data_IF_821044316860
#
_entry.id   IF_821044316860
#
_cell.length_a   1.000
_cell.length_b   1.000
_cell.length_c   1.000
_cell.angle_alpha   90.00
_cell.angle_beta   90.00
_cell.angle_gamma   90.00
#
_symmetry.space_group_name_H-M   'P 1'
#
loop_
_entity.id
_entity.type
_entity.pdbx_description
1 polymer ?
#
# COMPACT_ATOMS: atom_id res chain seq x y z
N UNK A 1 -5.74 31.14 58.98
CA UNK A 1 -4.96 30.00 58.76
C UNK A 1 -6.38 29.72 57.56
N UNK A 2 -6.10 29.82 56.36
CA UNK A 2 -6.73 29.97 55.35
C UNK A 2 -6.26 28.58 54.62
N UNK A 3 -7.52 27.56 54.38
CA UNK A 3 -7.55 26.46 53.63
C UNK A 3 -7.39 26.63 52.43
N UNK A 4 -6.73 26.65 51.54
CA UNK A 4 -6.73 26.49 49.83
C UNK A 4 -7.03 25.22 49.75
N UNK A 5 -8.60 25.20 49.33
CA UNK A 5 -8.86 23.87 48.66
C UNK A 5 -8.61 24.01 47.38
N UNK A 6 -7.44 23.32 47.22
CA UNK A 6 -6.90 22.50 45.96
C UNK A 6 -7.89 21.42 45.67
N UNK A 7 -9.11 22.18 44.88
CA UNK A 7 -9.94 21.16 43.80
C UNK A 7 -8.98 20.58 43.00
N UNK A 8 -8.75 19.06 43.01
CA UNK A 8 -8.19 18.53 42.19
C UNK A 8 -8.40 18.43 40.67
N UNK A 9 -7.80 19.40 39.78
CA UNK A 9 -8.28 19.35 38.69
C UNK A 9 -8.57 17.92 38.11
N UNK A 10 -9.87 16.98 37.69
CA UNK A 10 -10.04 16.02 37.20
C UNK A 10 -9.33 15.93 35.85
N UNK A 11 -7.82 15.13 35.76
CA UNK A 11 -7.51 14.67 34.26
C UNK A 11 -8.93 14.16 33.56
N UNK A 12 -10.19 14.45 33.20
CA UNK A 12 -10.15 14.28 31.52
C UNK A 12 -10.01 13.73 30.88
N UNK A 13 -9.40 12.97 30.86
CA UNK A 13 -8.53 12.13 29.54
C UNK A 13 -9.31 12.50 28.40
N UNK A 14 -8.37 13.11 27.27
CA UNK A 14 -8.63 13.39 25.57
C UNK A 14 -9.02 12.49 25.09
N UNK A 15 -9.49 11.08 25.69
CA UNK A 15 -9.87 9.99 25.11
C UNK A 15 -10.99 10.22 24.59
N UNK A 16 -11.56 10.92 24.97
CA UNK A 16 -13.45 11.10 24.37
C UNK A 16 -13.12 12.00 23.03
N UNK A 17 -12.23 12.69 22.56
CA UNK A 17 -11.71 12.98 21.43
C UNK A 17 -11.85 12.51 20.69
N UNK A 18 -11.07 11.58 20.17
CA UNK A 18 -10.73 10.40 19.21
C UNK A 18 -12.19 9.97 18.45
N UNK A 19 -12.89 10.64 18.20
CA UNK A 19 -14.07 9.70 17.23
C UNK A 19 -14.14 9.56 15.76
N UNK A 20 -12.96 10.96 15.30
CA UNK A 20 -13.22 10.40 13.74
C UNK A 20 -12.36 9.26 13.16
N UNK A 21 -13.17 8.43 12.13
CA UNK A 21 -12.08 7.81 11.58
C UNK A 21 -11.51 8.53 10.35
N UNK A 22 -10.74 7.46 10.46
CA UNK A 22 -10.06 8.08 8.66
C UNK A 22 -10.50 8.34 7.20
N UNK A 23 -12.19 7.64 7.25
CA UNK A 23 -12.67 8.17 6.39
C UNK A 23 -13.68 9.28 6.50
N UNK A 24 -13.87 9.49 7.98
CA UNK A 24 -14.77 10.43 8.55
C UNK A 24 -13.75 11.80 7.73
N UNK A 25 -12.42 11.77 8.52
CA UNK A 25 -11.08 12.95 7.92
C UNK A 25 -11.54 13.25 6.05
N UNK A 26 -11.37 12.10 5.82
CA UNK A 26 -11.50 12.72 3.75
C UNK A 26 -13.00 13.05 4.18
N UNK A 27 -13.59 12.84 4.16
CA UNK A 27 -14.69 13.59 4.29
C UNK A 27 -14.67 15.76 4.27
N UNK A 28 -14.69 15.52 5.45
CA UNK A 28 -13.63 16.82 5.74
C UNK A 28 -12.81 17.58 4.64
N UNK A 29 -11.77 16.81 5.06
CA UNK A 29 -10.64 17.24 3.54
C UNK A 29 -11.19 17.45 2.23
N UNK A 30 -12.31 16.79 1.41
CA UNK A 30 -13.04 16.94 0.72
C UNK A 30 -13.89 18.17 0.76
N UNK A 31 -14.51 18.22 1.94
CA UNK A 31 -15.55 19.49 2.22
C UNK A 31 -14.47 20.85 1.95
N UNK A 32 -13.35 20.97 2.29
CA UNK A 32 -12.52 21.87 2.56
C UNK A 32 -11.89 22.56 1.38
N UNK A 33 -12.36 21.76 0.31
CA UNK A 33 -11.50 21.67 -1.73
C UNK A 33 -10.53 21.01 -1.04
N UNK A 34 -9.86 20.16 -0.75
CA UNK A 34 -8.44 19.62 -0.50
C UNK A 34 -8.40 17.82 -0.87
N UNK A 35 -8.94 17.21 -1.33
CA UNK A 35 -9.07 16.00 -1.87
C UNK A 35 -7.96 15.08 -1.05
N UNK A 36 -7.89 14.55 -0.03
CA UNK A 36 -6.70 13.35 -0.02
C UNK A 36 -6.92 12.10 -0.16
N UNK A 37 -6.03 11.65 0.04
CA UNK A 37 -6.14 9.67 -0.11
C UNK A 37 -6.25 9.06 1.30
N UNK A 38 -6.86 8.24 1.66
CA UNK A 38 -6.59 7.43 2.80
C UNK A 38 -5.04 7.46 3.05
N UNK A 39 -4.76 7.18 2.07
CA UNK A 39 -3.24 6.57 2.43
C UNK A 39 -2.26 8.02 3.01
N UNK A 40 -2.69 8.52 2.93
CA UNK A 40 -1.93 10.12 2.95
C UNK A 40 -2.81 10.64 4.54
N UNK A 41 -3.48 10.55 4.79
CA UNK A 41 -4.43 10.89 5.60
C UNK A 41 -3.65 9.78 6.69
N UNK A 42 -3.52 8.32 6.96
CA UNK A 42 -2.80 7.89 7.59
C UNK A 42 -1.19 7.90 7.86
N UNK A 43 -0.40 8.81 6.29
CA UNK A 43 0.96 9.23 6.77
C UNK A 43 0.77 10.50 7.47
N UNK A 44 -0.37 11.83 7.65
CA UNK A 44 -0.16 12.38 8.27
C UNK A 44 -0.46 11.59 10.17
N UNK A 45 -0.84 10.99 10.14
CA UNK A 45 -1.59 10.06 11.45
C UNK A 45 0.34 9.89 11.84
N UNK A 46 0.72 8.94 11.53
CA UNK A 46 1.82 8.84 11.38
C UNK A 46 3.39 8.92 11.76
N UNK A 47 3.20 10.70 10.85
CA UNK A 47 4.11 12.12 10.88
C UNK A 47 3.31 12.80 12.00
N UNK A 48 2.72 12.05 13.07
CA UNK A 48 1.89 13.10 14.12
C UNK A 48 1.56 14.62 13.55
N UNK A 49 1.20 14.81 12.42
CA UNK A 49 0.52 15.47 11.79
C UNK A 49 -1.11 16.28 12.30
N UNK A 50 -1.91 14.58 12.75
CA UNK A 50 -2.99 15.23 13.26
C UNK A 50 -2.88 14.14 14.52
N UNK A 51 -3.29 14.60 15.56
CA UNK A 51 -3.50 13.93 16.48
C UNK A 51 -4.44 12.70 16.54
N UNK A 52 -3.94 11.34 16.50
CA UNK A 52 -4.35 10.14 16.43
C UNK A 52 -4.03 9.49 17.30
N UNK A 53 -4.98 8.78 17.85
CA UNK A 53 -4.78 7.07 18.46
C UNK A 53 -4.87 6.12 17.91
N UNK A 54 -3.87 4.53 17.59
CA UNK A 54 -3.91 3.88 16.96
C UNK A 54 -4.59 2.53 17.91
N UNK A 55 -5.63 2.15 17.56
CA UNK A 55 -6.23 0.90 17.78
C UNK A 55 -6.07 -0.60 17.22
N UNK A 56 -6.17 -1.40 17.13
CA UNK A 56 -5.78 -2.70 17.24
C UNK A 56 -6.78 -3.52 17.06
N UNK A 57 -7.41 -3.86 16.02
CA UNK A 57 -8.51 -4.37 15.82
C UNK A 57 -8.32 -5.65 15.57
N UNK A 58 -9.56 -6.94 15.34
CA UNK A 58 -9.38 -7.82 14.69
C UNK A 58 -9.25 -8.28 12.87
N UNK A 59 -9.47 -6.93 12.18
CA UNK A 59 -9.17 -7.03 11.09
C UNK A 59 -8.20 -6.06 11.11
N UNK A 60 -7.04 -5.25 11.86
CA UNK A 60 -5.86 -4.64 11.75
C UNK A 60 -5.86 -3.38 12.44
N UNK A 61 -4.70 -2.66 12.10
CA UNK A 61 -5.00 -1.39 13.08
C UNK A 61 -6.02 -0.11 12.41
N UNK A 62 -6.61 0.28 13.29
CA UNK A 62 -7.52 1.32 13.07
C UNK A 62 -6.73 2.59 13.38
N UNK A 63 -6.72 3.89 12.93
CA UNK A 63 -6.50 5.12 13.58
C UNK A 63 -7.77 6.37 13.75
N UNK A 64 -7.90 6.34 15.24
CA UNK A 64 -8.72 7.49 15.69
C UNK A 64 -8.25 8.98 15.66
N UNK A 65 -8.93 9.60 15.47
CA UNK A 65 -8.67 11.30 14.67
C UNK A 65 -8.90 11.82 15.79
N UNK A 66 -8.52 12.98 16.23
CA UNK A 66 -9.18 14.18 16.81
C UNK A 66 -9.77 14.99 16.05
N UNK A 67 -11.36 15.78 15.86
CA UNK A 67 -11.56 16.75 14.89
C UNK A 67 -11.14 18.02 14.95
N UNK A 68 -10.49 18.32 15.82
CA UNK A 68 -10.07 19.86 16.11
C UNK A 68 -8.23 20.30 15.28
N UNK A 69 -8.25 18.39 15.02
CA UNK A 69 -6.46 18.43 14.38
C UNK A 69 -6.28 18.75 13.20
N UNK A 70 -7.83 17.89 12.55
CA UNK A 70 -7.79 17.78 11.33
C UNK A 70 -8.34 19.01 10.22
N UNK A 71 -8.94 20.17 11.58
CA UNK A 71 -9.43 21.33 11.08
C UNK A 71 -8.38 22.33 11.42
N UNK A 72 -7.28 22.31 12.21
CA UNK A 72 -5.70 22.69 11.94
C UNK A 72 -4.88 22.80 11.19
N UNK A 73 -4.99 21.06 10.47
CA UNK A 73 -4.30 21.13 9.80
C UNK A 73 -4.85 21.33 7.84
N UNK A 74 -6.05 21.50 8.00
CA UNK A 74 -6.75 21.91 6.95
C UNK A 74 -6.30 23.07 6.32
N UNK A 75 -6.27 24.04 7.74
CA UNK A 75 -6.57 25.47 8.01
C UNK A 75 -4.76 25.77 7.15
N UNK A 76 -3.33 25.12 8.06
CA UNK A 76 -1.99 25.14 7.31
C UNK A 76 -2.51 24.92 6.18
N UNK A 77 -2.82 23.95 5.71
CA UNK A 77 -2.48 22.96 4.16
C UNK A 77 -3.02 24.41 3.19
N UNK A 78 -4.34 24.99 3.88
CA UNK A 78 -4.39 26.07 2.99
C UNK A 78 -3.83 27.52 2.67
N UNK A 79 -3.12 28.13 3.72
CA UNK A 79 -2.07 28.51 3.88
C UNK A 79 -1.11 28.59 3.42
N UNK A 80 -0.61 27.55 3.23
CA UNK A 80 1.18 27.03 2.57
C UNK A 80 0.49 26.74 1.14
N UNK A 81 -1.16 26.42 0.75
CA UNK A 81 -1.40 26.62 -0.31
C UNK A 81 -1.20 27.33 -1.36
N UNK A 82 -2.05 28.58 -0.61
CA UNK A 82 -2.06 30.19 -0.78
C UNK A 82 -0.14 30.75 -1.07
N UNK A 83 0.11 30.45 -0.64
CA UNK A 83 1.82 31.05 -0.34
C UNK A 83 2.65 30.53 -1.81
N UNK A 84 2.04 29.01 -1.97
CA UNK A 84 3.02 28.17 -2.92
C UNK A 84 2.80 28.55 -4.19
N UNK A 85 1.57 29.08 -4.37
CA UNK A 85 0.77 29.34 -5.37
C UNK A 85 1.18 30.85 -6.50
N UNK A 86 1.80 31.30 -5.40
CA UNK A 86 2.44 32.76 -6.02
C UNK A 86 3.93 32.57 -6.23
N UNK A 87 4.03 31.41 -6.79
CA UNK A 87 5.98 31.04 -7.42
C UNK A 87 5.93 30.37 -8.56
N UNK A 88 5.98 31.46 -9.51
CA UNK A 88 6.74 31.01 -10.81
C UNK A 88 5.64 29.83 -11.60
N UNK A 89 5.63 30.53 -13.17
CA UNK A 89 5.31 29.47 -13.77
C UNK A 89 5.80 28.45 -14.27
N UNK A 90 5.63 27.43 -14.05
CA UNK A 90 6.36 26.00 -14.48
C UNK A 90 6.83 26.15 -16.41
N UNK A 91 7.76 26.24 -17.17
CA UNK A 91 7.86 26.08 -17.65
C UNK A 91 6.97 24.93 -18.85
N UNK A 92 6.02 25.13 -19.26
CA UNK A 92 5.06 24.28 -19.75
C UNK A 92 5.54 23.05 -20.65
N UNK A 93 6.29 22.19 -20.45
CA UNK A 93 6.71 20.57 -21.12
C UNK A 93 5.87 20.62 -22.62
N UNK A 94 6.14 21.12 -23.47
CA UNK A 94 5.27 21.27 -24.75
C UNK A 94 4.58 19.85 -24.84
N UNK A 95 3.05 19.23 -25.05
CA UNK A 95 2.43 18.45 -25.79
C UNK A 95 2.81 18.23 -27.18
N UNK A 96 3.41 16.86 -27.44
CA UNK A 96 3.88 16.48 -28.99
C UNK A 96 2.67 14.93 -28.75
N UNK A 97 1.17 15.20 -29.49
CA UNK A 97 0.83 14.55 -29.88
C UNK A 97 1.25 14.66 -30.99
N UNK A 98 1.69 13.41 -31.61
CA UNK A 98 1.97 12.80 -33.07
C UNK A 98 1.33 11.48 -32.99
N UNK A 99 0.63 11.42 -33.44
CA UNK A 99 -0.10 9.88 -33.83
C UNK A 99 0.93 10.37 -35.56
N UNK A 100 1.52 9.05 -36.13
CA UNK A 100 1.07 8.66 -37.35
C UNK A 100 1.83 7.28 -37.72
N UNK A 101 0.85 6.64 -38.62
CA UNK A 101 0.41 5.23 -38.50
C UNK A 101 1.05 4.46 -40.03
N UNK A 102 1.83 3.94 -40.67
CA UNK A 102 2.00 2.70 -41.61
C UNK A 102 3.49 3.08 -42.05
N UNK A 103 4.56 2.41 -42.59
CA UNK A 103 3.94 0.60 -43.02
C UNK A 103 5.35 0.35 -43.25
N UNK A 104 5.54 -0.83 -43.78
CA UNK A 104 6.67 -1.65 -44.61
C UNK A 104 8.27 -2.27 -43.81
N UNK A 105 8.14 -3.34 -43.67
CA UNK A 105 9.37 -4.18 -44.01
C UNK A 105 10.79 -4.55 -43.81
N UNK A 106 11.41 -5.27 -43.21
CA UNK A 106 11.36 -6.63 -43.31
C UNK A 106 12.73 -7.28 -43.58
N UNK A 107 12.90 -7.63 -42.42
CA UNK A 107 13.92 -9.34 -42.35
C UNK A 107 13.84 -9.93 -41.04
N UNK A 108 13.84 -11.17 -41.31
CA UNK A 108 13.79 -12.45 -39.99
C UNK A 108 15.77 -13.00 -40.66
N UNK A 109 15.80 -13.47 -39.61
CA UNK A 109 16.96 -14.81 -39.16
C UNK A 109 17.43 -14.82 -38.14
N UNK A 110 16.04 -15.24 -36.81
CA UNK A 110 16.84 -16.96 -36.85
C UNK A 110 18.39 -17.44 -36.58
N UNK A 111 18.44 -17.71 -35.67
CA UNK A 111 19.23 -18.84 -35.14
C UNK A 111 19.09 -19.00 -33.28
N UNK A 112 18.63 -20.08 -33.48
CA UNK A 112 18.03 -21.02 -32.13
C UNK A 112 19.42 -21.28 -31.52
N UNK A 113 19.23 -21.81 -30.03
CA UNK A 113 20.08 -22.03 -29.20
C UNK A 113 21.95 -22.08 -28.94
N UNK A 114 22.04 -22.30 -27.76
CA UNK A 114 22.47 -23.40 -26.56
C UNK A 114 23.36 -22.46 -25.68
N UNK A 115 23.37 -23.87 -24.47
CA UNK A 115 23.68 -23.67 -23.59
C UNK A 115 24.35 -22.44 -22.37
N UNK A 116 24.29 -22.57 -21.18
CA UNK A 116 24.61 -23.00 -19.86
C UNK A 116 26.11 -23.12 -19.34
N UNK A 117 26.45 -22.89 -18.23
CA UNK A 117 27.73 -22.69 -17.18
C UNK A 117 28.61 -21.08 -17.40
N UNK A 118 28.53 -20.69 -16.47
CA UNK A 118 29.04 -21.31 -14.79
C UNK A 118 29.45 -20.69 -13.76
N UNK A 119 28.62 -20.67 -12.61
CA UNK A 119 29.60 -20.19 -11.12
C UNK A 119 30.63 -20.00 -11.53
N UNK A 120 31.64 -19.30 -10.62
CA UNK A 120 32.63 -19.61 -9.66
C UNK A 120 33.21 -18.02 -9.20
N UNK A 121 32.75 -18.46 -8.16
CA UNK A 121 33.45 -17.30 -6.45
C UNK A 121 35.09 -17.26 -6.83
N UNK A 122 35.80 -16.42 -6.45
CA UNK A 122 36.45 -16.47 -5.32
C UNK A 122 37.89 -15.51 -5.69
N UNK A 123 38.08 -14.75 -4.48
CA UNK A 123 39.25 -14.64 -3.90
C UNK A 123 40.83 -13.75 -4.30
N UNK A 124 40.49 -12.75 -3.90
CA UNK A 124 41.98 -11.69 -3.74
C UNK A 124 43.47 -12.13 -3.69
N UNK A 125 44.52 -11.22 -3.95
CA UNK A 125 45.70 -10.95 -4.14
C UNK A 125 46.02 -9.99 -5.06
N UNK A 126 46.36 -8.78 -4.92
CA UNK A 126 46.82 -7.84 -3.97
C UNK A 126 48.79 -8.03 -4.75
N UNK A 127 49.49 -6.57 -4.52
CA UNK A 127 50.68 -6.05 -4.87
C UNK A 127 51.12 -5.81 -6.11
N UNK A 128 51.92 -5.03 -6.70
CA UNK A 128 52.47 -3.61 -5.95
C UNK A 128 53.28 -2.68 -7.08
N UNK A 129 53.21 -1.40 -7.38
CA UNK A 129 54.21 -0.74 -7.36
C UNK A 129 53.64 0.79 -8.58
N UNK A 130 53.81 1.94 -7.61
CA UNK A 130 54.74 2.72 -6.71
C UNK A 130 55.08 4.48 -8.00
N UNK A 131 54.21 5.16 -8.61
CA UNK A 131 54.88 6.66 -7.71
C UNK A 131 55.54 7.83 -8.76
N UNK A 132 55.16 9.04 -9.14
CA UNK A 132 55.16 9.92 -8.21
C UNK A 132 53.97 10.74 -8.05
N UNK A 133 53.11 11.43 -6.91
CA UNK A 133 53.75 12.63 -5.66
C UNK A 133 53.18 14.18 -6.66
N UNK A 134 52.13 14.81 -6.49
CA UNK A 134 51.75 16.06 -5.93
C UNK A 134 51.15 16.43 -4.58
N UNK A 135 52.25 16.44 -3.20
CA UNK A 135 51.59 16.63 -2.37
C UNK A 135 50.57 18.92 -2.04
N UNK A 136 49.81 19.04 -1.67
CA UNK A 136 49.25 18.68 -0.56
C UNK A 136 48.24 19.89 -0.19
N UNK A 137 46.95 19.74 0.11
CA UNK A 137 46.50 21.12 1.14
C UNK A 137 45.41 20.17 2.10
N UNK A 138 45.71 19.73 3.22
CA UNK A 138 45.36 19.32 4.66
C UNK A 138 44.40 19.57 4.84
N UNK A 139 43.44 18.33 4.93
CA UNK A 139 41.76 18.80 5.34
C UNK A 139 42.07 17.36 6.16
N UNK A 140 41.84 17.06 7.81
CA UNK A 140 41.91 15.96 7.85
C UNK A 140 40.69 15.02 7.70
N UNK A 141 40.73 13.90 7.07
CA UNK A 141 40.00 12.89 6.16
C UNK A 141 39.81 11.92 7.84
N UNK A 142 38.45 12.37 8.28
CA UNK A 142 38.22 11.45 9.36
C UNK A 142 37.28 10.07 8.79
N UNK A 143 37.98 8.73 9.45
CA UNK A 143 37.62 7.83 8.81
C UNK A 143 35.93 8.10 8.75
N UNK A 144 35.37 7.90 7.71
CA UNK A 144 33.75 7.96 7.71
C UNK A 144 33.66 6.66 9.39
N UNK A 145 32.77 6.94 10.19
CA UNK A 145 32.27 5.71 10.75
C UNK A 145 31.32 4.74 9.69
N UNK A 146 32.03 3.61 9.43
CA UNK A 146 31.41 2.55 9.32
C UNK A 146 30.07 2.39 10.04
N UNK A 147 29.33 1.66 9.80
CA UNK A 147 28.36 1.90 10.40
C UNK A 147 28.20 0.01 10.86
N UNK A 148 29.01 0.56 12.42
CA UNK A 148 29.17 -0.49 13.28
C UNK A 148 28.09 -0.43 14.10
N UNK A 149 27.54 -1.88 13.16
CA UNK A 149 26.33 -1.98 13.74
C UNK A 149 26.74 -2.25 15.30
N UNK A 150 26.45 -1.85 16.01
CA UNK A 150 26.46 -1.89 18.01
C UNK A 150 26.68 -3.64 18.23
N UNK A 151 27.11 -4.04 18.75
CA UNK A 151 26.79 -5.15 19.77
C UNK A 151 25.09 -5.61 19.82
N UNK A 152 24.67 -6.13 18.71
CA UNK A 152 22.97 -6.47 19.21
C UNK A 152 22.79 -6.53 20.63
N UNK A 153 22.21 -6.06 21.13
CA UNK A 153 21.91 -6.21 22.61
C UNK A 153 21.04 -7.64 22.77
N UNK A 154 21.45 -8.39 23.73
CA UNK A 154 21.34 -9.78 23.62
C UNK A 154 19.83 -10.07 24.05
N UNK A 155 19.00 -8.74 24.46
CA UNK A 155 17.69 -8.92 25.12
C UNK A 155 16.51 -8.19 23.76
N UNK A 156 17.17 -7.93 23.31
CA UNK A 156 16.65 -7.69 21.76
C UNK A 156 16.53 -8.95 20.94
N UNK A 157 17.69 -9.52 20.38
CA UNK A 157 17.82 -10.50 19.92
C UNK A 157 16.40 -11.34 20.47
N UNK A 158 16.66 -11.94 21.73
CA UNK A 158 15.75 -12.83 22.42
C UNK A 158 14.14 -12.59 22.28
N UNK A 159 14.08 -10.96 22.12
CA UNK A 159 12.42 -10.29 21.99
C UNK A 159 12.00 -10.89 20.45
N UNK A 160 13.29 -10.43 19.75
CA UNK A 160 12.73 -10.51 17.98
C UNK A 160 12.71 -12.25 18.03
N UNK A 161 13.26 -13.19 18.14
CA UNK A 161 13.21 -14.62 18.46
C UNK A 161 11.93 -14.97 18.77
N UNK A 162 11.72 -14.62 20.03
CA UNK A 162 10.35 -14.92 20.51
C UNK A 162 9.25 -14.41 19.58
N UNK A 163 9.55 -13.41 19.06
CA UNK A 163 8.12 -12.71 18.35
C UNK A 163 8.01 -13.61 16.83
N UNK A 164 9.24 -13.77 16.51
CA UNK A 164 9.48 -14.30 14.62
C UNK A 164 9.04 -16.08 14.88
N UNK A 165 9.03 -16.66 16.60
CA UNK A 165 8.69 -18.20 16.69
C UNK A 165 7.03 -17.78 16.97
N UNK A 166 6.56 -16.85 17.46
CA UNK A 166 5.31 -16.56 17.91
C UNK A 166 4.28 -16.01 15.94
N UNK A 167 5.05 -15.93 15.74
CA UNK A 167 4.57 -15.29 13.77
C UNK A 167 4.27 -16.65 13.10
N UNK A 168 5.61 -17.47 13.12
CA UNK A 168 5.60 -18.51 12.58
C UNK A 168 4.37 -19.63 12.97
N UNK A 169 4.04 -20.02 14.09
CA UNK A 169 2.96 -20.66 14.96
C UNK A 169 2.27 -20.05 14.29
N UNK A 170 1.75 -18.97 14.30
CA UNK A 170 0.08 -18.28 13.68
C UNK A 170 -0.07 -18.49 12.40
N UNK A 171 1.07 -18.46 11.32
CA UNK A 171 1.14 -18.72 10.01
C UNK A 171 0.89 -20.38 9.93
N UNK A 172 1.44 -21.11 10.88
CA UNK A 172 1.28 -22.34 10.58
C UNK A 172 -0.36 -22.41 10.44
N UNK A 173 -1.21 -21.96 11.67
CA UNK A 173 -2.09 -22.16 12.20
C UNK A 173 -3.08 -21.85 10.93
N UNK A 174 -2.66 -20.54 10.15
CA UNK A 174 -3.49 -20.05 9.58
C UNK A 174 -3.42 -20.66 8.00
N UNK A 175 -2.13 -21.54 7.85
CA UNK A 175 -1.87 -21.77 6.64
C UNK A 175 -3.02 -22.90 6.54
N UNK A 176 -3.54 -23.43 7.74
CA UNK A 176 -3.83 -24.97 7.74
C UNK A 176 -5.11 -24.63 7.64
N UNK A 177 -5.82 -23.25 8.60
CA UNK A 177 -7.40 -22.71 8.13
C UNK A 177 -7.49 -22.54 6.39
N UNK A 178 -6.76 -22.08 5.98
CA UNK A 178 -6.47 -21.81 4.21
C UNK A 178 -6.44 -22.71 3.73
N UNK A 179 -5.86 -23.66 3.77
CA UNK A 179 -6.09 -25.30 3.12
C UNK A 179 -7.56 -25.62 3.61
N UNK A 180 -8.13 -26.16 4.68
CA UNK A 180 -8.98 -26.77 4.97
C UNK A 180 -10.43 -25.62 4.05
N UNK A 181 -10.28 -24.38 4.22
CA UNK A 181 -11.06 -23.78 3.55
C UNK A 181 -11.31 -23.45 2.50
N UNK A 182 -10.10 -24.14 1.39
CA UNK A 182 -10.12 -24.44 0.31
C UNK A 182 -10.27 -25.71 -0.49
N UNK A 183 -10.69 -26.30 0.55
CA UNK A 183 -10.99 -28.17 0.32
C UNK A 183 -12.37 -28.12 0.30
N UNK A 184 -13.20 -27.12 1.21
CA UNK A 184 -14.40 -26.74 1.30
C UNK A 184 -15.35 -26.15 0.19
N UNK A 185 -14.52 -25.13 -0.29
CA UNK A 185 -14.65 -24.47 -1.65
C UNK A 185 -15.07 -25.44 -2.64
N UNK A 186 -13.64 -25.91 -3.04
CA UNK A 186 -13.97 -27.38 -3.83
C UNK A 186 -14.93 -28.17 -3.95
N UNK A 187 -14.85 -28.60 -2.87
CA UNK A 187 -16.15 -29.54 -2.61
C UNK A 187 -17.54 -28.47 -2.90
N UNK A 188 -17.90 -27.87 -2.80
CA UNK A 188 -19.07 -26.77 -3.03
C UNK A 188 -19.65 -26.52 -4.07
N UNK A 189 -18.13 -26.34 -5.03
CA UNK A 189 -17.98 -25.74 -6.65
C UNK A 189 -18.47 -26.71 -7.34
N UNK A 190 -18.17 -28.02 -6.58
CA UNK A 190 -18.15 -29.27 -7.39
C UNK A 190 -19.61 -29.89 -7.44
N UNK A 191 -20.27 -29.79 -5.87
CA UNK A 191 -21.56 -29.94 -5.69
C UNK A 191 -22.55 -28.37 -6.69
N UNK A 192 -22.25 -27.32 -6.74
CA UNK A 192 -22.82 -27.27 -7.65
C UNK A 192 -23.01 -26.83 -8.93
N UNK A 193 -21.60 -27.11 -9.47
CA UNK A 193 -21.66 -27.24 -11.06
C UNK A 193 -22.80 -29.14 -10.93
N UNK A 194 -22.19 -29.74 -9.83
CA UNK A 194 -23.46 -31.36 -10.19
C UNK A 194 -24.69 -30.70 -10.32
N UNK A 195 -25.45 -29.45 -9.49
CA UNK A 195 -27.09 -29.24 -9.56
C UNK A 195 -26.95 -28.40 -10.64
N UNK A 196 -25.99 -27.93 -11.33
CA UNK A 196 -26.20 -27.01 -12.56
C UNK A 196 -26.75 -28.01 -13.54
N UNK A 197 -25.75 -28.92 -14.19
CA UNK A 197 -25.98 -30.11 -14.66
C UNK A 197 -26.98 -30.47 -14.75
N UNK A 198 -28.11 -30.75 -13.52
CA UNK A 198 -29.52 -31.37 -13.59
C UNK A 198 -30.32 -30.41 -13.95
N UNK A 199 -30.22 -29.27 -13.08
CA UNK A 199 -31.02 -28.16 -13.49
C UNK A 199 -31.34 -27.50 -15.31
N UNK A 200 -29.82 -27.48 -15.64
CA UNK A 200 -29.85 -27.07 -17.22
C UNK A 200 -30.57 -28.05 -18.19
N UNK A 201 -30.55 -28.74 -18.07
CA UNK A 201 -31.93 -29.57 -19.56
C UNK A 201 -33.22 -28.72 -18.87
N UNK A 202 -33.89 -28.70 -17.52
CA UNK A 202 -34.99 -28.42 -17.38
C UNK A 202 -35.51 -26.50 -17.64
N UNK A 203 -34.06 -26.21 -17.68
CA UNK A 203 -34.05 -24.42 -17.99
C UNK A 203 -34.10 -24.36 -19.69
N UNK A 204 -32.80 -25.30 -19.87
CA UNK A 204 -33.15 -25.39 -21.97
C UNK A 204 -34.47 -25.41 -22.05
N UNK A 205 -35.30 -26.08 -21.90
CA UNK A 205 -36.71 -26.02 -22.31
C UNK A 205 -37.69 -25.44 -22.14
N UNK A 206 -37.36 -24.19 -20.98
CA UNK A 206 -37.66 -22.88 -21.17
C UNK A 206 -37.30 -21.90 -22.01
N UNK A 207 -36.30 -21.79 -23.33
CA UNK A 207 -35.90 -21.05 -23.62
C UNK A 207 -36.17 -21.31 -24.94
N UNK A 208 -36.80 -22.70 -25.45
CA UNK A 208 -37.35 -22.78 -27.16
C UNK A 208 -38.70 -22.33 -26.87
N UNK A 209 -39.10 -22.11 -26.24
CA UNK A 209 -40.89 -21.91 -26.62
C UNK A 209 -41.08 -20.35 -27.29
N UNK A 210 -41.60 -20.70 -28.84
CA UNK A 210 -41.28 -19.89 -29.91
C UNK A 210 -42.03 -18.85 -29.32
N UNK A 211 -41.50 -17.62 -29.74
CA UNK A 211 -42.44 -16.17 -29.30
C UNK A 211 -44.11 -16.27 -30.26
N UNK A 212 -44.81 -16.29 -29.60
CA UNK A 212 -46.27 -16.11 -29.97
C UNK A 212 -46.52 -14.66 -30.37
N UNK A 213 -45.35 -14.43 -31.09
CA UNK A 213 -45.67 -12.64 -32.28
C UNK A 213 -46.08 -13.04 -33.58
N UNK A 214 -45.72 -14.29 -34.18
CA UNK A 214 -45.95 -14.58 -35.59
C UNK A 214 -46.36 -15.03 -36.39
N UNK A 215 -48.33 -14.67 -35.16
CA UNK A 215 -49.23 -15.27 -36.09
C UNK A 215 -50.28 -14.23 -36.96
N UNK A 216 -49.71 -12.85 -36.59
CA UNK A 216 -51.04 -11.50 -37.25
C UNK A 216 -49.88 -11.15 -38.31
N UNK A 217 -49.98 -11.43 -39.61
CA UNK A 217 -49.01 -10.72 -40.83
C UNK A 217 -49.79 -11.20 -41.73
N UNK A 218 -50.60 -12.24 -42.02
CA UNK A 218 -51.28 -13.15 -43.49
C UNK A 218 -52.95 -12.68 -43.52
N UNK A 219 -53.24 -11.24 -43.23
CA UNK A 219 -54.81 -11.08 -43.57
C UNK A 219 -54.63 -9.61 -43.88
N UNK A 220 -53.93 -9.31 -45.05
CA UNK A 220 -54.42 -7.79 -46.28
C UNK A 220 -53.70 -8.35 -47.19
N UNK A 221 -54.82 -8.92 -48.21
CA UNK A 221 -54.79 -9.09 -49.56
C UNK A 221 -56.37 -9.53 -50.51
#
# INVERSE_FOLDING_TARGET
>A
METIDMSRQAATNDDSEFTLTIEDALALYAAAGIPRTPRSIQRYCAKQHLSSRRIETEFGEKYLITRASVEKHIAYLKEVMAATSRDLPRPVATETVLENKGDMQRQEGSTEADELRQVSTTVAAENKAEVPQQQSTTTTDMPRPVATTAPEDPRYVAALERENAFLRAQIDVKDKQIAEGTERARETNHLVAGLQKLFTPLLENFKDRPDASEIRSDQSR
#
